data_IF_584491766111
#
_entry.id   IF_584491766111
#
_cell.length_a   1.000
_cell.length_b   1.000
_cell.length_c   1.000
_cell.angle_alpha   90.00
_cell.angle_beta   90.00
_cell.angle_gamma   90.00
#
_symmetry.space_group_name_H-M   'P 1'
#
loop_
_entity.id
_entity.type
_entity.pdbx_description
1 polymer ?
#
# COMPACT_ATOMS: atom_id res chain seq x y z
N UNK A 1 -26.43 27.17 -29.19
CA UNK A 1 -26.18 26.26 -28.27
C UNK A 1 -25.25 27.19 -27.02
N UNK A 2 -25.81 26.88 -25.91
CA UNK A 2 -24.98 27.46 -24.88
C UNK A 2 -23.57 26.50 -24.46
N UNK A 3 -22.71 27.26 -24.10
CA UNK A 3 -21.22 26.33 -23.60
C UNK A 3 -21.18 26.48 -21.99
N UNK A 4 -21.15 25.08 -21.60
CA UNK A 4 -20.52 25.26 -19.99
C UNK A 4 -19.54 25.16 -19.71
N UNK A 5 -19.05 24.95 -18.17
CA UNK A 5 -17.91 25.04 -17.73
C UNK A 5 -17.38 23.78 -18.17
N UNK A 6 -16.12 23.41 -18.79
CA UNK A 6 -15.30 21.73 -19.14
C UNK A 6 -15.17 21.21 -17.61
N UNK A 7 -14.78 22.03 -16.41
CA UNK A 7 -13.88 21.41 -15.67
C UNK A 7 -13.62 22.20 -14.22
N UNK A 8 -13.80 21.83 -13.33
CA UNK A 8 -14.24 22.56 -11.89
C UNK A 8 -13.16 21.15 -10.88
N UNK A 9 -12.18 22.56 -9.77
CA UNK A 9 -11.65 21.24 -8.88
C UNK A 9 -12.18 22.06 -7.41
N UNK A 10 -13.18 22.80 -7.35
CA UNK A 10 -13.62 24.01 -6.54
C UNK A 10 -13.82 23.22 -4.96
N UNK A 11 -14.47 21.88 -5.19
CA UNK A 11 -15.76 21.50 -4.16
C UNK A 11 -14.57 20.20 -4.00
N UNK A 12 -13.03 20.12 -4.71
CA UNK A 12 -12.62 18.54 -4.23
C UNK A 12 -11.36 18.64 -3.09
N UNK A 13 -11.26 19.34 -2.81
CA UNK A 13 -10.75 19.47 -1.51
C UNK A 13 -11.86 19.52 -0.09
N UNK A 14 -13.02 20.23 -0.36
CA UNK A 14 -13.59 20.29 0.82
C UNK A 14 -14.49 18.68 0.81
N UNK A 15 -14.65 17.66 -0.43
CA UNK A 15 -14.92 16.74 -0.21
C UNK A 15 -13.83 15.19 0.24
N UNK A 16 -12.49 15.47 -0.14
CA UNK A 16 -11.26 14.94 0.61
C UNK A 16 -11.59 14.83 1.66
N UNK A 17 -11.75 16.51 2.68
CA UNK A 17 -10.93 16.42 3.90
C UNK A 17 -12.61 16.08 4.84
N UNK A 18 -13.66 15.75 4.20
CA UNK A 18 -15.30 15.10 4.67
C UNK A 18 -15.18 14.34 5.53
N UNK A 19 -14.23 12.87 5.63
CA UNK A 19 -13.98 11.81 6.29
C UNK A 19 -12.59 11.40 6.36
N UNK A 20 -11.71 13.15 6.39
CA UNK A 20 -10.35 13.29 6.82
C UNK A 20 -8.93 12.79 5.65
N UNK A 21 -8.16 13.18 4.94
CA UNK A 21 -7.10 12.23 4.54
C UNK A 21 -6.85 10.88 5.30
N UNK A 22 -7.09 9.60 4.78
CA UNK A 22 -6.81 8.47 5.54
C UNK A 22 -5.12 8.51 5.18
N UNK A 23 -4.18 8.31 6.03
CA UNK A 23 -3.21 7.75 6.13
C UNK A 23 -2.83 6.11 5.85
N UNK A 24 -2.07 5.59 5.11
CA UNK A 24 -1.98 3.67 4.86
C UNK A 24 -1.49 3.46 6.53
N UNK A 25 -2.22 2.54 7.05
CA UNK A 25 -2.03 1.12 7.85
C UNK A 25 -0.56 0.89 7.72
N UNK A 26 0.51 1.57 9.31
CA UNK A 26 1.47 0.54 9.22
C UNK A 26 1.00 -0.73 9.89
N UNK A 27 2.19 -2.03 9.42
CA UNK A 27 1.87 -2.77 10.27
C UNK A 27 3.18 -3.31 10.92
N UNK A 28 3.31 -4.34 11.92
CA UNK A 28 4.52 -4.96 12.18
C UNK A 28 5.69 -5.41 10.96
N UNK A 29 4.99 -6.25 10.34
CA UNK A 29 5.56 -6.77 9.21
C UNK A 29 5.33 -6.60 7.61
N UNK A 30 5.79 -5.94 6.78
CA UNK A 30 5.98 -5.50 5.67
C UNK A 30 6.02 -6.69 4.64
N UNK A 31 5.47 -6.82 3.48
CA UNK A 31 5.24 -7.34 2.36
C UNK A 31 6.65 -7.45 2.01
N UNK A 32 7.65 -8.47 1.93
CA UNK A 32 8.91 -8.68 1.09
C UNK A 32 8.79 -8.93 -0.51
N UNK A 33 7.45 -8.16 -0.98
CA UNK A 33 7.26 -8.12 -2.63
C UNK A 33 8.77 -6.55 -3.10
N UNK A 34 9.39 -7.55 -3.99
CA UNK A 34 10.13 -6.72 -4.41
C UNK A 34 11.84 -6.36 -3.94
N UNK A 35 11.97 -7.51 -2.55
CA UNK A 35 12.81 -7.49 -2.52
C UNK A 35 13.89 -8.99 -3.19
N UNK A 36 15.12 -8.56 -2.68
CA UNK A 36 15.99 -9.36 -3.86
C UNK A 36 15.78 -10.95 -3.40
N UNK A 37 15.57 -11.26 -4.97
CA UNK A 37 15.02 -13.15 -4.92
C UNK A 37 16.15 -14.16 -4.07
N UNK A 38 17.23 -13.71 -4.20
CA UNK A 38 18.50 -14.90 -3.20
C UNK A 38 17.94 -14.92 -1.83
N UNK A 39 17.57 -13.21 -1.53
CA UNK A 39 17.28 -13.65 -0.39
C UNK A 39 15.78 -14.27 0.50
N UNK A 40 15.31 -13.74 -0.42
CA UNK A 40 14.00 -14.39 -0.43
C UNK A 40 13.66 -15.74 -0.42
N UNK A 41 14.34 -16.79 -1.52
CA UNK A 41 14.53 -17.92 -1.59
C UNK A 41 15.64 -18.17 -0.10
N UNK A 42 16.55 -18.37 0.28
CA UNK A 42 17.63 -18.78 1.22
C UNK A 42 16.31 -17.97 2.66
N UNK A 43 15.83 -16.88 3.13
CA UNK A 43 14.97 -16.72 4.47
C UNK A 43 13.70 -17.89 4.16
N UNK A 44 13.14 -18.46 2.90
CA UNK A 44 11.67 -19.40 2.66
C UNK A 44 13.03 -20.31 3.32
N UNK A 45 13.54 -20.95 2.73
CA UNK A 45 14.23 -22.27 3.78
C UNK A 45 14.50 -22.27 4.82
N UNK A 46 15.14 -21.28 5.59
CA UNK A 46 15.80 -20.65 6.83
C UNK A 46 14.51 -21.04 7.98
N UNK A 47 13.47 -20.44 7.44
CA UNK A 47 11.94 -20.79 7.87
C UNK A 47 10.99 -21.93 8.10
N UNK A 48 11.46 -22.64 7.10
CA UNK A 48 10.75 -23.92 7.06
C UNK A 48 11.82 -25.06 7.46
N UNK A 49 13.20 -25.15 7.50
CA UNK A 49 14.43 -25.54 8.35
C UNK A 49 13.87 -25.77 9.93
N UNK A 50 13.72 -24.33 10.63
CA UNK A 50 13.71 -23.99 12.13
C UNK A 50 12.04 -24.65 11.91
N UNK A 51 11.24 -24.79 11.53
CA UNK A 51 9.68 -25.32 11.45
C UNK A 51 9.97 -26.57 11.35
N UNK A 52 10.50 -27.34 11.20
CA UNK A 52 11.08 -28.63 10.92
C UNK A 52 11.84 -28.81 12.49
N UNK A 53 12.29 -28.57 12.73
CA UNK A 53 13.41 -28.84 14.06
C UNK A 53 12.54 -28.59 15.58
N UNK A 54 11.82 -27.56 15.65
CA UNK A 54 10.34 -27.76 16.48
C UNK A 54 9.47 -28.59 16.44
#
# INVERSE_FOLDING_TARGET
MAKSKNSSQHNQAKKAHKNGIKKPKTHRYPSLKGTDPKFRRNHRHALHGTMRAL
#
